data_IF_247333053089
#
_entry.id   IF_247333053089
#
_cell.length_a   1.000
_cell.length_b   1.000
_cell.length_c   1.000
_cell.angle_alpha   90.00
_cell.angle_beta   90.00
_cell.angle_gamma   90.00
#
_symmetry.space_group_name_H-M   'P 1'
#
loop_
_entity.id
_entity.type
_entity.pdbx_description
1 polymer ?
#
# COMPACT_ATOMS: atom_id res chain seq x y z
N UNK A 1 52.32 6.81 -43.22
CA UNK A 1 51.29 6.84 -43.83
C UNK A 1 50.74 6.30 -42.37
N UNK A 2 50.15 7.47 -41.43
CA UNK A 2 49.75 6.16 -39.91
C UNK A 2 49.23 7.61 -38.69
N UNK A 3 49.33 8.56 -39.27
CA UNK A 3 48.33 9.49 -37.99
C UNK A 3 47.23 9.55 -38.46
N UNK A 4 47.14 9.66 -39.56
CA UNK A 4 45.17 9.34 -40.03
C UNK A 4 44.18 8.46 -39.62
N UNK A 5 45.47 7.36 -39.42
CA UNK A 5 43.99 6.30 -39.37
C UNK A 5 43.73 6.18 -37.55
N UNK A 6 44.52 6.71 -37.08
CA UNK A 6 44.77 6.68 -35.34
C UNK A 6 43.81 7.93 -35.08
N UNK A 7 43.79 9.13 -35.32
CA UNK A 7 42.61 9.65 -35.34
C UNK A 7 41.57 9.47 -35.58
N UNK A 8 41.51 8.83 -36.50
CA UNK A 8 39.99 7.97 -37.70
C UNK A 8 39.79 7.12 -36.33
N UNK A 9 40.36 6.25 -35.66
CA UNK A 9 40.46 5.68 -34.90
C UNK A 9 39.54 5.74 -32.67
N UNK A 10 40.51 6.94 -32.77
CA UNK A 10 39.71 8.11 -31.82
C UNK A 10 38.76 8.43 -31.81
N UNK A 11 38.50 9.23 -33.37
CA UNK A 11 36.89 9.72 -33.38
C UNK A 11 35.70 8.68 -33.49
N UNK A 12 35.92 7.32 -33.66
CA UNK A 12 35.19 6.33 -33.81
C UNK A 12 34.83 6.31 -32.19
N UNK A 13 35.85 5.75 -31.47
CA UNK A 13 35.79 5.08 -30.26
C UNK A 13 34.62 6.59 -29.49
N UNK A 14 35.35 7.74 -29.55
CA UNK A 14 34.70 8.96 -28.83
C UNK A 14 33.27 9.05 -29.03
N UNK A 15 33.25 8.87 -30.43
CA UNK A 15 31.23 8.63 -30.47
C UNK A 15 30.62 7.64 -29.92
N UNK A 16 31.34 6.36 -30.17
CA UNK A 16 30.67 5.15 -30.06
C UNK A 16 30.31 5.11 -27.84
N UNK A 17 31.13 5.27 -27.32
CA UNK A 17 31.18 5.98 -25.83
C UNK A 17 30.00 7.38 -25.38
N UNK A 18 30.17 7.92 -26.37
CA UNK A 18 29.41 9.35 -25.99
C UNK A 18 27.98 8.83 -26.69
N UNK A 19 27.63 8.23 -27.36
CA UNK A 19 26.26 7.71 -27.97
C UNK A 19 26.10 6.71 -26.98
N UNK A 20 26.29 5.71 -26.86
CA UNK A 20 26.04 5.13 -25.67
C UNK A 20 25.93 5.47 -24.09
N UNK A 21 26.72 6.17 -23.29
CA UNK A 21 26.62 6.81 -22.40
C UNK A 21 25.11 7.99 -22.52
N UNK A 22 24.99 8.29 -23.89
CA UNK A 22 23.70 9.44 -24.00
C UNK A 22 22.12 8.62 -23.55
N UNK A 23 22.84 7.12 -24.56
CA UNK A 23 21.41 6.57 -24.06
C UNK A 23 20.98 5.66 -23.19
N UNK A 24 22.32 5.56 -22.43
CA UNK A 24 22.08 4.79 -20.80
C UNK A 24 21.28 6.21 -19.73
N UNK A 25 21.94 7.62 -20.30
CA UNK A 25 20.85 8.81 -19.17
C UNK A 25 19.98 8.82 -19.59
N UNK A 26 19.69 8.94 -20.73
CA UNK A 26 18.22 8.86 -21.35
C UNK A 26 17.20 7.97 -20.62
N UNK A 27 17.92 6.73 -21.38
CA UNK A 27 16.88 5.65 -20.31
C UNK A 27 16.54 5.78 -19.11
N UNK A 28 17.62 5.90 -18.28
CA UNK A 28 17.61 5.70 -17.10
C UNK A 28 16.87 7.11 -16.40
N UNK A 29 16.55 8.23 -17.17
CA UNK A 29 16.32 9.01 -16.72
C UNK A 29 14.76 9.55 -16.96
N UNK A 30 14.44 8.36 -18.05
CA UNK A 30 12.96 8.31 -18.55
C UNK A 30 12.51 6.75 -17.56
N UNK A 31 13.35 5.86 -16.87
CA UNK A 31 12.93 5.00 -15.82
C UNK A 31 12.66 5.56 -14.85
N UNK A 32 13.54 6.29 -14.12
CA UNK A 32 13.17 7.22 -12.90
C UNK A 32 11.65 8.03 -12.88
N UNK A 33 11.32 8.74 -14.27
CA UNK A 33 10.55 9.52 -14.55
C UNK A 33 8.98 8.20 -14.33
N UNK A 34 9.13 7.50 -15.00
CA UNK A 34 8.08 5.91 -15.00
C UNK A 34 7.70 5.15 -13.72
N UNK A 35 9.57 5.91 -12.47
CA UNK A 35 8.47 4.60 -11.19
C UNK A 35 8.83 6.25 -10.42
N UNK A 36 6.94 6.57 -10.53
CA UNK A 36 6.87 7.43 -8.98
C UNK A 36 6.57 6.44 -7.98
N UNK A 37 6.42 6.69 -6.85
CA UNK A 37 6.39 6.23 -5.70
C UNK A 37 4.85 5.34 -5.69
N UNK A 38 4.59 4.42 -5.37
CA UNK A 38 2.95 4.01 -5.79
C UNK A 38 1.73 4.62 -4.95
N UNK A 39 1.80 5.39 -5.87
CA UNK A 39 0.68 6.13 -5.12
C UNK A 39 -0.69 5.35 -5.97
N UNK A 40 -1.10 4.47 -5.07
CA UNK A 40 -2.21 3.52 -5.34
C UNK A 40 -3.37 5.00 -5.99
N UNK A 41 -3.92 3.97 -7.28
CA UNK A 41 -4.65 4.79 -8.16
C UNK A 41 -5.79 5.68 -7.09
N UNK A 42 -6.32 6.49 -7.75
CA UNK A 42 -6.99 7.56 -6.52
C UNK A 42 -8.52 6.59 -6.52
N UNK A 43 -8.97 5.98 -7.70
CA UNK A 43 -10.24 4.59 -7.36
C UNK A 43 -10.25 4.14 -5.74
N UNK A 44 -8.81 3.32 -5.96
CA UNK A 44 -8.25 2.16 -4.98
C UNK A 44 -8.52 3.31 -3.06
N UNK A 45 -7.87 4.28 -3.59
CA UNK A 45 -7.76 5.26 -2.30
C UNK A 45 -9.33 5.59 -2.01
N UNK A 46 -10.53 6.38 -3.33
CA UNK A 46 -11.58 6.18 -2.82
C UNK A 46 -12.40 4.95 -2.02
N UNK A 47 -11.84 3.82 -2.46
CA UNK A 47 -12.60 2.49 -2.53
C UNK A 47 -12.10 1.93 -0.66
N UNK A 48 -11.27 2.18 -0.48
CA UNK A 48 -10.68 1.85 0.92
C UNK A 48 -11.78 3.12 1.70
N UNK A 49 -11.90 4.23 1.49
CA UNK A 49 -12.77 5.41 2.15
C UNK A 49 -14.19 4.65 2.46
N UNK A 50 -14.77 4.12 1.20
CA UNK A 50 -16.59 3.93 0.64
C UNK A 50 -16.11 2.66 1.75
N UNK A 51 -15.41 1.48 1.77
CA UNK A 51 -15.59 0.50 2.31
C UNK A 51 -15.55 1.16 4.06
N UNK A 52 -14.53 1.71 4.24
CA UNK A 52 -14.30 2.30 6.10
C UNK A 52 -15.87 2.93 6.38
N UNK A 53 -16.06 4.05 5.50
CA UNK A 53 -17.94 4.31 5.41
C UNK A 53 -18.85 3.43 5.91
N UNK A 54 -18.98 2.68 4.84
CA UNK A 54 -19.74 1.28 5.07
C UNK A 54 -19.87 0.84 6.26
N UNK A 55 -18.45 0.55 7.05
CA UNK A 55 -18.14 -0.23 8.09
C UNK A 55 -18.89 0.95 9.26
N UNK A 56 -18.02 1.67 8.89
CA UNK A 56 -18.74 2.75 10.01
C UNK A 56 -20.53 2.57 10.02
N UNK A 57 -20.48 3.00 9.01
CA UNK A 57 -22.47 2.81 8.84
C UNK A 57 -23.25 1.88 9.74
N UNK A 58 -22.77 0.46 10.00
CA UNK A 58 -23.24 -0.18 10.40
C UNK A 58 -22.63 -0.44 11.96
N UNK A 59 -21.59 0.07 12.52
CA UNK A 59 -21.88 0.77 13.83
C UNK A 59 -22.86 1.64 14.48
N UNK A 60 -22.72 2.64 13.29
CA UNK A 60 -23.73 3.67 14.17
C UNK A 60 -25.25 2.75 13.69
N UNK A 61 -25.63 2.43 13.14
CA UNK A 61 -27.19 1.65 12.99
C UNK A 61 -26.92 0.73 14.46
N UNK A 62 -26.29 0.09 14.49
CA UNK A 62 -26.14 -0.69 15.87
C UNK A 62 -26.29 0.79 17.46
N UNK A 63 -25.74 1.40 17.63
CA UNK A 63 -25.63 2.32 18.43
C UNK A 63 -26.83 3.15 18.33
N UNK A 64 -27.61 3.31 16.91
CA UNK A 64 -28.70 4.16 17.05
C UNK A 64 -29.83 2.86 17.80
N UNK A 65 -29.54 1.98 17.26
CA UNK A 65 -30.83 0.39 18.33
C UNK A 65 -30.36 0.41 19.60
N UNK A 66 -29.85 0.91 20.18
CA UNK A 66 -28.98 0.69 21.60
C UNK A 66 -28.49 1.59 22.75
N UNK A 67 -29.63 2.93 21.70
CA UNK A 67 -28.90 4.40 22.98
C UNK A 67 -27.83 5.02 22.62
N UNK A 68 -27.15 5.00 21.25
CA UNK A 68 -26.15 5.41 21.53
C UNK A 68 -24.72 4.99 21.58
N UNK A 69 -24.66 3.79 22.11
CA UNK A 69 -23.80 2.55 22.65
C UNK A 69 -23.42 1.59 21.55
N UNK A 70 -22.35 1.70 21.10
CA UNK A 70 -21.65 0.88 20.32
C UNK A 70 -21.63 -0.93 20.72
N UNK A 71 -21.48 -1.57 20.05
CA UNK A 71 -21.85 -3.25 20.40
C UNK A 71 -20.83 -3.45 21.09
N UNK A 72 -19.61 -3.21 21.49
CA UNK A 72 -18.57 -3.33 22.13
C UNK A 72 -18.58 -2.72 23.51
N UNK A 73 -19.71 -2.15 24.12
CA UNK A 73 -20.62 -1.53 25.23
C UNK A 73 -21.93 -1.94 25.38
N UNK A 74 -22.27 -2.97 24.50
CA UNK A 74 -23.59 -3.50 24.92
C UNK A 74 -22.98 -5.33 25.57
N UNK A 75 -24.01 -5.89 26.71
CA UNK A 75 -23.91 -6.91 26.80
C UNK A 75 -24.03 -8.10 25.21
N UNK A 76 -23.34 -9.02 26.09
CA UNK A 76 -23.89 -10.46 25.25
C UNK A 76 -25.53 -10.69 25.27
N UNK A 77 -25.53 -10.67 26.61
CA UNK A 77 -26.93 -11.11 27.01
C UNK A 77 -28.01 -10.16 26.31
N UNK A 78 -27.53 -8.98 26.06
CA UNK A 78 -28.19 -8.07 25.13
C UNK A 78 -28.24 -8.00 24.03
N UNK A 79 -27.36 -8.69 23.50
CA UNK A 79 -27.37 -9.01 21.52
C UNK A 79 -25.73 -7.66 21.31
N UNK A 80 -24.93 -7.55 21.86
CA UNK A 80 -23.85 -6.81 22.13
C UNK A 80 -22.56 -8.06 22.38
N UNK A 81 -21.16 -6.97 22.57
CA UNK A 81 -20.40 -8.27 22.13
C UNK A 81 -19.06 -7.26 23.42
N UNK A 82 -19.43 -6.95 24.29
CA UNK A 82 -18.92 -6.49 25.70
C UNK A 82 -17.71 -7.35 26.62
N UNK A 83 -18.07 -8.53 26.40
CA UNK A 83 -17.78 -9.77 27.06
C UNK A 83 -16.69 -10.07 26.34
N UNK A 84 -16.50 -10.36 24.61
CA UNK A 84 -15.85 -10.12 23.94
C UNK A 84 -14.46 -9.32 23.32
N UNK A 85 -15.09 -8.37 24.39
CA UNK A 85 -13.90 -7.39 23.82
C UNK A 85 -11.92 -7.50 23.95
N UNK A 86 -11.14 -7.68 23.70
CA UNK A 86 -9.84 -7.69 23.99
C UNK A 86 -8.90 -6.74 23.12
N UNK A 87 -8.77 -5.73 24.11
CA UNK A 87 -7.92 -4.73 23.74
C UNK A 87 -6.42 -4.91 24.15
N UNK A 88 -5.98 -4.52 23.10
CA UNK A 88 -4.59 -4.37 22.91
C UNK A 88 -3.63 -3.17 23.16
N UNK A 89 -2.65 -3.03 22.52
CA UNK A 89 -1.85 -1.40 22.97
C UNK A 89 -2.61 -0.45 21.90
N UNK A 90 -2.48 0.62 22.29
CA UNK A 90 -3.50 1.72 21.80
C UNK A 90 -4.70 2.01 21.97
N UNK A 91 -5.20 0.30 22.21
CA UNK A 91 -6.80 0.52 22.55
C UNK A 91 -7.36 -0.22 21.28
N UNK A 92 -6.67 -0.96 20.23
CA UNK A 92 -7.12 -1.66 19.19
C UNK A 92 -7.41 -3.07 19.82
N UNK A 93 -8.60 -3.22 19.63
CA UNK A 93 -9.37 -4.87 19.89
C UNK A 93 -8.68 -5.63 19.10
N UNK A 94 -8.28 -6.86 19.52
CA UNK A 94 -7.60 -7.96 19.21
C UNK A 94 -8.46 -8.83 18.21
N UNK A 95 -9.73 -8.83 18.97
CA UNK A 95 -10.61 -9.68 18.88
C UNK A 95 -11.99 -9.20 18.12
N UNK A 96 -11.22 -8.21 17.24
CA UNK A 96 -12.29 -7.53 16.56
C UNK A 96 -13.82 -7.71 15.29
N UNK A 97 -13.04 -9.19 15.01
CA UNK A 97 -14.12 -10.39 14.74
C UNK A 97 -15.19 -10.07 15.56
N UNK A 98 -16.07 -10.56 16.57
CA UNK A 98 -17.03 -10.48 16.81
C UNK A 98 -17.60 -9.18 17.17
N UNK A 99 -17.04 -8.41 17.18
CA UNK A 99 -17.90 -6.48 16.66
C UNK A 99 -18.02 -6.80 15.53
N UNK A 100 -17.37 -6.81 14.67
CA UNK A 100 -17.86 -7.19 13.04
C UNK A 100 -18.80 -8.26 12.62
N UNK A 101 -19.05 -9.13 13.12
CA UNK A 101 -20.20 -10.15 13.36
C UNK A 101 -21.13 -9.55 13.59
N UNK A 102 -21.25 -8.76 14.78
CA UNK A 102 -22.86 -8.38 15.19
C UNK A 102 -23.15 -7.48 13.99
N UNK A 103 -22.43 -6.78 13.46
CA UNK A 103 -22.93 -5.92 12.23
C UNK A 103 -22.76 -6.53 10.90
N UNK A 104 -22.84 -7.71 10.88
CA UNK A 104 -22.46 -8.23 9.52
C UNK A 104 -24.07 -8.19 8.84
N UNK A 105 -25.64 -7.78 9.34
CA UNK A 105 -26.31 -7.78 8.86
C UNK A 105 -26.49 -6.33 7.22
N UNK A 106 -25.75 -5.52 8.03
CA UNK A 106 -25.57 -4.02 7.56
C UNK A 106 -24.74 -4.14 6.93
N UNK A 107 -23.51 -4.93 6.65
CA UNK A 107 -22.52 -5.11 5.81
C UNK A 107 -22.66 -5.87 4.26
N UNK A 108 -22.79 -5.29 3.77
CA UNK A 108 -22.99 -6.31 1.95
C UNK A 108 -22.50 -7.31 2.26
N UNK A 109 -20.93 -7.80 2.16
CA UNK A 109 -20.12 -8.85 2.35
C UNK A 109 -19.05 -8.67 3.02
N UNK A 110 -18.18 -9.55 3.39
CA UNK A 110 -17.16 -9.58 4.44
C UNK A 110 -15.56 -8.79 3.38
N UNK A 111 -15.96 -8.78 2.15
CA UNK A 111 -15.10 -8.08 1.58
C UNK A 111 -14.84 -6.87 1.74
N UNK A 112 -15.87 -6.03 2.31
CA UNK A 112 -15.87 -4.48 2.85
C UNK A 112 -15.09 -4.70 4.25
N UNK A 113 -14.29 -5.45 4.54
CA UNK A 113 -13.52 -5.58 5.95
C UNK A 113 -11.90 -5.69 5.54
N UNK A 114 -11.90 -5.62 4.23
CA UNK A 114 -10.26 -5.70 3.42
C UNK A 114 -10.39 -4.26 2.59
N UNK A 115 -9.14 -3.85 3.12
CA UNK A 115 -8.80 -2.51 1.94
C UNK A 115 -8.11 -2.83 0.64
N UNK A 116 -8.73 -2.52 -0.09
CA UNK A 116 -8.61 -2.93 -1.55
C UNK A 116 -6.64 -2.78 -1.52
N UNK A 117 -6.19 -1.82 -0.91
CA UNK A 117 -4.53 -1.71 -0.86
C UNK A 117 -3.86 -2.62 0.12
N UNK A 118 -4.45 -3.72 0.44
CA UNK A 118 -3.79 -4.77 1.38
C UNK A 118 -4.20 -6.12 0.63
N UNK A 119 -2.34 -6.32 -0.02
CA UNK A 119 -2.50 -7.50 -1.30
C UNK A 119 -2.28 -8.41 0.19
N UNK A 120 -1.64 -8.36 1.41
CA UNK A 120 -1.86 -9.52 2.32
C UNK A 120 -2.76 -10.05 2.64
N UNK A 121 -4.22 -9.64 3.14
CA UNK A 121 -5.25 -9.84 3.51
C UNK A 121 -5.95 -10.34 2.30
N UNK A 122 -6.80 -11.38 2.83
CA UNK A 122 -7.85 -12.06 1.82
C UNK A 122 -9.33 -12.05 2.88
N UNK A 123 -10.18 -11.59 1.86
CA UNK A 123 -11.59 -11.63 2.41
C UNK A 123 -12.36 -13.20 2.92
N UNK A 124 -13.30 -12.89 3.66
CA UNK A 124 -13.82 -14.24 4.20
C UNK A 124 -14.82 -14.25 3.22
N UNK A 125 -14.93 -16.08 3.08
CA UNK A 125 -16.36 -16.40 2.44
C UNK A 125 -17.01 -15.84 3.03
N UNK A 126 -17.49 -15.51 4.00
CA UNK A 126 -18.72 -15.09 4.55
C UNK A 126 -18.15 -15.06 6.02
N UNK A 127 -19.25 -14.35 6.43
CA UNK A 127 -19.43 -13.67 8.13
C UNK A 127 -19.11 -14.73 9.25
N UNK A 128 -19.51 -16.16 9.03
CA UNK A 128 -19.39 -17.55 9.93
C UNK A 128 -17.69 -17.69 10.18
N UNK A 129 -16.95 -17.68 8.35
CA UNK A 129 -15.93 -17.96 8.31
C UNK A 129 -14.93 -17.02 8.79
N UNK A 130 -15.18 -15.80 9.26
CA UNK A 130 -14.50 -14.45 9.39
C UNK A 130 -13.51 -14.52 10.46
N UNK A 131 -11.97 -14.78 10.12
CA UNK A 131 -11.02 -14.54 10.98
C UNK A 131 -10.37 -13.34 10.97
N UNK A 132 -9.70 -13.00 12.16
CA UNK A 132 -8.67 -11.83 12.13
C UNK A 132 -7.79 -11.25 11.12
N UNK A 133 -7.04 -12.45 10.51
CA UNK A 133 -6.83 -12.54 9.23
C UNK A 133 -7.20 -12.44 8.26
N UNK A 134 -8.52 -12.13 8.16
CA UNK A 134 -9.39 -11.73 7.26
C UNK A 134 -10.35 -10.31 7.10
N UNK A 135 -9.82 -9.23 7.64
CA UNK A 135 -9.88 -8.11 8.55
C UNK A 135 -8.39 -7.14 8.13
N UNK A 136 -8.42 -6.47 7.22
CA UNK A 136 -7.44 -5.00 7.33
C UNK A 136 -7.92 -3.90 8.43
N UNK A 137 -9.10 -3.85 8.74
CA UNK A 137 -9.17 -2.38 9.74
C UNK A 137 -9.07 -2.96 10.63
N UNK A 138 -8.37 -1.93 11.51
CA UNK A 138 -8.09 -1.98 12.93
C UNK A 138 -9.70 -1.10 13.83
N UNK A 139 -10.10 -1.98 14.85
CA UNK A 139 -10.98 -1.70 15.15
C UNK A 139 -10.26 -1.05 16.49
N UNK A 140 -10.76 0.22 17.27
CA UNK A 140 -11.25 0.13 18.94
C UNK A 140 -12.08 0.15 19.81
N UNK A 141 -11.79 -0.42 20.85
CA UNK A 141 -12.66 -0.80 21.86
C UNK A 141 -12.64 -0.34 23.14
N UNK A 142 -13.75 0.34 23.92
CA UNK A 142 -13.28 1.08 24.86
C UNK A 142 -14.88 1.37 25.78
N UNK A 143 -14.64 1.56 26.61
CA UNK A 143 -16.04 2.03 27.78
C UNK A 143 -15.91 3.26 27.69
N UNK A 144 -14.83 4.31 26.74
CA UNK A 144 -15.13 5.78 26.91
C UNK A 144 -15.10 6.17 25.40
N UNK A 145 -15.44 4.79 24.82
CA UNK A 145 -16.34 5.70 22.92
C UNK A 145 -17.74 5.22 23.09
N UNK A 146 -18.06 6.43 22.74
CA UNK A 146 -19.71 6.38 22.69
C UNK A 146 -19.19 7.10 21.24
N UNK A 147 -20.79 7.08 20.56
CA UNK A 147 -21.04 7.75 19.11
C UNK A 147 -21.28 9.24 19.12
N UNK A 148 -20.56 9.63 20.33
CA UNK A 148 -20.24 11.24 20.32
C UNK A 148 -18.52 11.92 20.70
N UNK A 149 -18.07 10.89 20.97
CA UNK A 149 -16.72 10.91 21.79
C UNK A 149 -16.01 11.19 19.70
N UNK A 150 -15.02 12.39 20.13
CA UNK A 150 -14.17 12.91 19.24
C UNK A 150 -12.80 11.37 19.20
N UNK A 151 -12.97 10.75 18.91
CA UNK A 151 -11.90 9.40 19.23
C UNK A 151 -12.08 8.81 18.02
N UNK A 152 -10.88 8.13 17.67
CA UNK A 152 -10.57 6.86 16.76
C UNK A 152 -11.17 5.96 16.94
N UNK A 153 -12.17 5.53 16.25
CA UNK A 153 -13.20 4.39 16.35
C UNK A 153 -12.27 3.39 15.27
N UNK A 154 -12.13 3.43 13.62
CA UNK A 154 -11.94 2.58 12.83
C UNK A 154 -10.72 3.02 11.83
N UNK A 155 -9.43 2.40 11.84
CA UNK A 155 -8.51 2.95 11.08
C UNK A 155 -7.67 2.04 10.18
N UNK A 156 -7.68 2.43 9.19
CA UNK A 156 -7.12 1.50 7.56
C UNK A 156 -5.26 1.87 7.96
N UNK A 157 -5.02 0.60 8.49
CA UNK A 157 -3.37 0.80 8.18
C UNK A 157 -2.61 0.61 7.33
N UNK A 158 -3.12 0.38 5.84
CA UNK A 158 -2.37 0.52 4.73
C UNK A 158 -2.32 1.92 4.22
N UNK A 159 -3.90 2.48 3.85
CA UNK A 159 -3.91 3.53 3.55
C UNK A 159 -4.21 5.24 4.00
N UNK A 160 -4.20 4.82 5.43
CA UNK A 160 -4.49 6.04 6.72
C UNK A 160 -5.99 6.54 6.94
N UNK A 161 -6.58 5.93 6.24
CA UNK A 161 -7.97 6.28 6.53
C UNK A 161 -8.69 6.42 7.61
N UNK A 162 -8.92 7.05 8.28
CA UNK A 162 -9.59 6.91 9.91
C UNK A 162 -11.48 7.39 10.12
N UNK A 163 -12.33 6.77 10.67
CA UNK A 163 -13.32 7.10 11.25
C UNK A 163 -13.03 7.22 12.46
N UNK A 164 -14.44 8.30 13.05
CA UNK A 164 -13.93 9.11 14.68
C UNK A 164 -15.49 8.34 15.00
N UNK A 165 -15.33 8.09 15.74
CA UNK A 165 -16.42 7.52 16.70
C UNK A 165 -17.62 8.46 16.48
N UNK A 166 -18.01 10.00 16.06
CA UNK A 166 -18.49 11.08 16.14
C UNK A 166 -19.03 11.10 14.79
N UNK A 167 -18.43 10.50 13.80
CA UNK A 167 -18.68 10.42 12.56
C UNK A 167 -17.99 11.37 11.40
N UNK A 168 -17.20 11.82 11.97
CA UNK A 168 -15.97 12.46 11.07
C UNK A 168 -15.36 11.11 10.20
N UNK A 169 -15.02 11.02 9.16
CA UNK A 169 -14.38 10.33 8.25
C UNK A 169 -13.55 10.96 7.69
N UNK A 170 -12.10 10.65 7.72
CA UNK A 170 -11.05 11.67 7.14
C UNK A 170 -10.14 10.44 5.75
N UNK A 171 -10.40 10.89 4.99
CA UNK A 171 -9.41 10.59 3.29
C UNK A 171 -7.69 11.16 4.07
N UNK A 172 -6.80 9.92 4.56
CA UNK A 172 -5.40 10.42 4.44
C UNK A 172 -4.95 11.19 3.32
N UNK A 173 -5.33 10.51 2.12
CA UNK A 173 -4.96 11.43 0.67
C UNK A 173 -5.28 12.71 0.16
N UNK A 174 -6.39 13.24 1.35
CA UNK A 174 -6.61 14.32 0.92
C UNK A 174 -5.77 15.04 2.34
N UNK A 175 -6.41 15.01 3.43
CA UNK A 175 -5.85 15.78 4.41
C UNK A 175 -4.76 15.12 5.57
N UNK A 176 -3.87 14.29 4.79
CA UNK A 176 -2.70 14.00 5.17
C UNK A 176 -3.00 12.96 6.36
N UNK A 177 -2.22 11.80 6.57
CA UNK A 177 -2.11 11.06 7.82
C UNK A 177 -2.46 11.51 9.15
N UNK A 178 -3.34 10.85 10.08
CA UNK A 178 -3.80 11.73 11.18
C UNK A 178 -2.09 11.86 12.24
N UNK A 179 -2.27 13.09 13.21
CA UNK A 179 -0.85 13.45 14.11
C UNK A 179 -0.46 11.80 14.84
N UNK A 180 0.42 11.79 15.39
CA UNK A 180 0.77 10.57 15.93
C UNK A 180 -0.19 10.38 17.22
N UNK A 181 -0.80 8.90 17.10
CA UNK A 181 -1.40 8.72 18.13
C UNK A 181 -0.67 7.33 18.21
N UNK A 182 -1.35 6.87 19.51
CA UNK A 182 -0.54 5.59 19.92
C UNK A 182 -0.53 3.86 18.98
N UNK A 183 -1.14 4.65 17.87
CA UNK A 183 -1.23 3.68 16.49
C UNK A 183 -0.09 3.72 15.37
N UNK A 184 0.84 4.13 15.87
CA UNK A 184 2.27 4.32 15.11
C UNK A 184 2.34 2.61 15.00
N UNK A 185 2.78 2.03 15.79
CA UNK A 185 3.31 0.55 15.72
C UNK A 185 2.17 -0.38 14.65
N UNK A 186 1.18 0.27 14.23
CA UNK A 186 0.17 -0.41 13.82
C UNK A 186 -0.36 -0.51 12.17
N UNK A 187 0.67 0.76 11.78
CA UNK A 187 0.53 1.09 10.66
C UNK A 187 1.35 0.01 9.68
N UNK A 188 0.85 -0.49 8.65
CA UNK A 188 1.60 -1.26 7.73
C UNK A 188 2.01 -0.54 6.59
N UNK A 189 3.37 0.09 6.66
CA UNK A 189 4.10 0.57 5.63
C UNK A 189 4.35 -1.06 4.71
N UNK A 190 3.42 -0.58 3.63
CA UNK A 190 3.81 -1.67 2.23
C UNK A 190 4.97 -1.35 1.91
N UNK A 191 5.66 -2.17 1.92
CA UNK A 191 7.27 -2.15 1.17
C UNK A 191 7.30 -2.64 -0.25
N UNK A 192 5.99 -2.46 -0.30
CA UNK A 192 5.15 -2.73 -1.88
C UNK A 192 5.09 -1.85 -3.02
N UNK A 193 5.88 -1.35 -3.42
CA UNK A 193 6.81 -2.06 -4.78
C UNK A 193 8.16 -2.13 -4.63
N UNK A 194 8.78 -2.10 -3.98
CA UNK A 194 10.31 -2.00 -4.07
C UNK A 194 10.91 -3.03 -4.70
N UNK A 195 10.50 -4.51 -4.63
CA UNK A 195 10.69 -5.28 -5.85
C UNK A 195 10.69 -5.28 -7.04
N UNK A 196 10.17 -4.35 -7.59
CA UNK A 196 9.58 -3.99 -8.98
C UNK A 196 10.43 -3.64 -9.47
N UNK A 197 10.84 -2.43 -8.64
CA UNK A 197 12.02 -1.07 -9.11
C UNK A 197 13.94 -2.05 -8.88
N UNK A 198 14.00 -3.00 -7.82
CA UNK A 198 15.02 -3.67 -7.78
C UNK A 198 15.35 -4.54 -8.97
N UNK A 199 14.12 -5.24 -9.56
CA UNK A 199 14.24 -6.09 -10.48
C UNK A 199 14.73 -5.67 -11.97
N UNK A 200 13.80 -4.81 -11.86
CA UNK A 200 13.86 -3.38 -13.31
C UNK A 200 15.22 -2.80 -13.53
N UNK A 201 16.02 -2.50 -11.99
CA UNK A 201 17.08 -1.76 -12.36
C UNK A 201 18.10 -2.74 -12.96
N UNK A 202 17.63 -4.37 -12.55
CA UNK A 202 18.70 -5.21 -12.75
C UNK A 202 19.12 -5.61 -13.85
N UNK A 203 17.35 -5.69 -14.67
CA UNK A 203 17.35 -5.81 -16.00
C UNK A 203 17.91 -4.87 -16.69
N UNK A 204 17.70 -3.35 -16.58
CA UNK A 204 18.51 -2.00 -17.22
C UNK A 204 19.77 -2.53 -17.07
N UNK A 205 20.32 -3.21 -15.81
CA UNK A 205 22.09 -2.70 -15.91
C UNK A 205 22.54 -3.68 -16.43
N UNK A 206 21.76 -5.30 -16.48
CA UNK A 206 22.09 -6.27 -17.65
C UNK A 206 22.17 -5.98 -18.95
N UNK A 207 21.12 -5.14 -19.46
CA UNK A 207 20.76 -4.74 -21.42
C UNK A 207 22.21 -3.74 -21.04
N UNK A 208 22.76 -2.68 -20.17
CA UNK A 208 23.49 -1.79 -20.67
C UNK A 208 24.87 -2.27 -20.51
N UNK A 209 25.08 -3.27 -20.04
CA UNK A 209 26.28 -4.53 -20.04
C UNK A 209 26.38 -5.38 -21.35
N UNK A 210 25.19 -5.94 -22.04
CA UNK A 210 25.19 -6.41 -22.91
C UNK A 210 25.41 -5.30 -24.16
N UNK A 211 25.11 -4.10 -24.19
CA UNK A 211 25.26 -3.59 -25.28
C UNK A 211 27.00 -3.06 -25.58
N UNK A 212 27.62 -2.91 -24.30
CA UNK A 212 29.23 -2.24 -24.21
C UNK A 212 29.35 -3.69 -24.42
N UNK A 213 29.36 -4.74 -24.29
CA UNK A 213 29.69 -5.71 -24.73
C UNK A 213 29.97 -5.83 -25.69
N UNK A 214 28.74 -5.69 -27.00
CA UNK A 214 28.36 -5.80 -28.41
C UNK A 214 29.40 -5.27 -28.44
N UNK A 215 29.60 -3.56 -28.23
CA UNK A 215 30.16 -2.76 -28.87
C UNK A 215 31.73 -3.12 -28.86
N UNK A 216 32.27 -3.70 -27.73
CA UNK A 216 33.84 -3.84 -27.17
C UNK A 216 34.18 -5.01 -28.59
N UNK A 217 32.92 -6.46 -28.61
CA UNK A 217 33.39 -7.45 -29.40
C UNK A 217 33.56 -6.49 -31.39
N UNK A 218 32.47 -6.06 -31.13
CA UNK A 218 32.72 -5.34 -32.72
C UNK A 218 33.73 -4.41 -32.97
N UNK A 219 33.89 -4.00 -32.27
CA UNK A 219 35.70 -2.81 -32.32
C UNK A 219 37.15 -4.01 -32.23
N UNK A 220 36.98 -5.28 -31.71
CA UNK A 220 38.09 -5.83 -31.81
C UNK A 220 37.75 -6.95 -32.37
N UNK A 221 36.36 -6.87 -33.66
CA UNK A 221 36.49 -7.88 -34.80
C UNK A 221 36.97 -6.91 -35.96
N UNK A 222 36.81 -5.54 -35.61
CA UNK A 222 37.34 -4.60 -36.73
C UNK A 222 38.95 -5.11 -36.64
N UNK A 223 39.25 -4.62 -35.46
CA UNK A 223 40.68 -4.43 -35.32
C UNK A 223 41.45 -6.05 -36.26
N UNK A 224 40.92 -7.17 -35.57
CA UNK A 224 41.90 -8.57 -36.51
C UNK A 224 41.55 -8.19 -37.76
N UNK A 225 40.56 -7.78 -39.08
CA UNK A 225 39.71 -7.80 -39.87
C UNK A 225 41.14 -7.40 -40.70
N UNK A 226 41.59 -6.20 -40.46
CA UNK A 226 42.76 -5.44 -41.02
C UNK A 226 44.27 -5.99 -40.82
N UNK A 227 44.63 -6.92 -39.78
CA UNK A 227 45.92 -7.53 -39.65
C UNK A 227 46.05 -8.64 -40.65
N UNK A 228 45.04 -9.23 -41.71
CA UNK A 228 45.40 -9.77 -42.20
C UNK A 228 45.76 -9.03 -43.96
#
# INVERSE_FOLDING_TARGET
MTQTSLLSRLGVFCITVGTVGLAVATFLWTDLRRHPDPVFSRDELLSCYSNLRSIYFGFQLFAQAHGGRFQFNVSTNSGGTLELCARGSGGVDTNAVFHFRAISNDLVLPGALVCPNDALTKAAVDFDHLHPSNITYLLRSGTDLDHKSHVILLLCPVDGNVAYADGDIRCAAVEGPPPPTDLLPYFRHDKGPYRKGLAQAIISCAAACLLLAIGLGLILKAGKSFTA
#
